data_IF_992631746144
#
_entry.id   IF_992631746144
#
_cell.length_a   1.000
_cell.length_b   1.000
_cell.length_c   1.000
_cell.angle_alpha   90.00
_cell.angle_beta   90.00
_cell.angle_gamma   90.00
#
_symmetry.space_group_name_H-M   'P 1'
#
loop_
_entity.id
_entity.type
_entity.pdbx_description
1 polymer ?
#
# COMPACT_ATOMS: atom_id res chain seq x y z
N UNK A 1 -3.10 -0.62 -14.96
CA UNK A 1 -2.50 -1.78 -14.15
C UNK A 1 -3.23 -2.59 -12.86
N UNK A 2 -3.07 -3.51 -13.00
CA UNK A 2 -3.95 -4.03 -11.64
C UNK A 2 -3.91 -3.12 -10.31
N UNK A 3 -5.13 -3.59 -9.72
CA UNK A 3 -5.66 -2.50 -8.71
C UNK A 3 -4.70 -2.99 -7.28
N UNK A 4 -4.44 -4.08 -7.18
CA UNK A 4 -2.73 -4.37 -6.06
C UNK A 4 -1.65 -3.92 -6.92
N UNK A 5 -1.28 -3.74 -7.65
CA UNK A 5 -0.54 -3.03 -8.28
C UNK A 5 -0.24 -1.52 -8.18
N UNK A 6 -1.49 -0.39 -7.86
CA UNK A 6 -1.90 0.41 -7.93
C UNK A 6 -1.56 0.93 -6.20
N UNK A 7 -1.84 -0.34 -5.67
CA UNK A 7 -1.72 -0.12 -3.85
C UNK A 7 -0.05 -0.39 -3.33
N UNK A 8 0.05 -1.29 -4.05
CA UNK A 8 1.54 -1.39 -4.33
C UNK A 8 2.28 0.07 -4.25
N UNK A 9 2.76 0.08 -5.39
CA UNK A 9 2.72 1.71 -6.14
C UNK A 9 2.75 2.81 -4.57
N UNK A 10 1.69 2.81 -4.50
CA UNK A 10 0.68 3.85 -3.26
C UNK A 10 1.42 3.59 -2.07
N UNK A 11 1.90 2.30 -1.37
CA UNK A 11 2.47 2.30 -0.12
C UNK A 11 4.29 2.63 -0.50
N UNK A 12 4.88 2.28 -1.53
CA UNK A 12 6.43 2.71 -1.71
C UNK A 12 6.24 4.06 -1.50
N UNK A 13 5.36 5.21 -2.30
CA UNK A 13 5.78 5.86 -2.43
C UNK A 13 5.23 7.17 -1.11
N UNK A 14 4.55 6.58 -0.50
CA UNK A 14 4.10 7.54 1.12
C UNK A 14 5.25 7.02 2.08
N UNK A 15 5.86 6.07 1.82
CA UNK A 15 6.76 4.93 2.36
C UNK A 15 8.12 6.31 2.37
N UNK A 16 8.02 6.40 0.87
CA UNK A 16 9.42 7.23 0.78
C UNK A 16 9.51 8.88 1.13
N UNK A 17 8.29 9.19 0.79
CA UNK A 17 7.50 10.83 1.24
C UNK A 17 8.13 10.67 3.16
N UNK A 18 7.84 9.58 3.42
CA UNK A 18 8.25 9.53 5.09
C UNK A 18 9.46 9.06 5.40
N UNK A 19 10.55 9.08 4.55
CA UNK A 19 11.61 8.07 4.99
C UNK A 19 11.89 7.15 5.74
N UNK A 20 10.96 5.92 5.22
CA UNK A 20 10.82 4.84 5.88
C UNK A 20 10.78 3.96 4.79
N UNK A 21 11.48 2.79 5.13
CA UNK A 21 11.53 1.19 4.11
C UNK A 21 10.31 0.51 4.50
N UNK A 22 9.99 -0.09 3.68
CA UNK A 22 8.79 -1.03 3.19
C UNK A 22 9.25 -1.88 4.56
N UNK A 23 10.66 -2.48 5.09
CA UNK A 23 10.19 -3.03 6.57
C UNK A 23 9.74 -2.30 7.69
N UNK A 24 10.24 -1.02 7.45
CA UNK A 24 9.58 0.18 8.63
C UNK A 24 8.03 0.03 8.89
N UNK A 25 7.57 0.27 7.69
CA UNK A 25 6.29 0.43 7.27
C UNK A 25 5.87 -1.55 7.81
N UNK A 26 5.90 -2.22 7.21
CA UNK A 26 5.53 -3.31 7.39
C UNK A 26 5.78 -3.92 9.26
N UNK A 27 7.07 -3.20 10.11
CA UNK A 27 6.94 -3.21 11.58
C UNK A 27 6.16 -2.64 12.18
N UNK A 28 6.03 -1.35 11.75
CA UNK A 28 5.27 -0.21 12.48
C UNK A 28 3.31 -0.81 12.54
N UNK A 29 3.52 -1.54 11.10
CA UNK A 29 1.81 -1.71 10.95
C UNK A 29 1.80 -3.11 11.52
N UNK A 30 2.44 -3.98 12.42
CA UNK A 30 2.16 -4.92 12.59
C UNK A 30 1.87 -6.26 11.28
N UNK A 31 2.40 -5.79 9.96
CA UNK A 31 2.36 -6.80 9.20
C UNK A 31 3.53 -7.67 8.78
N UNK A 32 3.90 -8.95 8.13
CA UNK A 32 5.05 -9.17 7.86
C UNK A 32 5.03 -8.91 6.43
N UNK A 33 6.56 -8.31 6.70
CA UNK A 33 7.14 -7.69 5.51
C UNK A 33 7.23 -8.55 3.88
N UNK A 34 7.29 -9.73 4.31
CA UNK A 34 6.71 -10.47 2.75
C UNK A 34 5.02 -10.45 2.35
N UNK A 35 4.23 -10.06 3.43
CA UNK A 35 3.14 -9.80 2.33
C UNK A 35 2.92 -8.53 1.49
N UNK A 36 3.76 -7.48 2.08
CA UNK A 36 4.15 -5.91 1.43
C UNK A 36 4.82 -6.12 0.40
N UNK A 37 6.17 -6.71 0.53
CA UNK A 37 7.16 -7.53 -0.35
C UNK A 37 6.47 -8.36 -1.59
N UNK A 38 5.83 -9.10 -1.28
CA UNK A 38 5.21 -10.05 -2.63
C UNK A 38 3.81 -9.59 -2.93
N UNK A 39 3.50 -8.48 -2.46
CA UNK A 39 1.77 -8.05 -2.41
C UNK A 39 1.43 -8.49 -4.34
N UNK A 40 2.13 -7.88 -4.99
CA UNK A 40 1.94 -7.74 -6.86
C UNK A 40 1.82 -9.46 -7.57
N UNK A 41 2.37 -10.70 -6.51
CA UNK A 41 1.90 -11.53 -7.06
C UNK A 41 0.62 -12.37 -6.79
N UNK A 42 0.03 -11.52 -5.59
CA UNK A 42 -1.65 -11.82 -5.51
C UNK A 42 -2.29 -10.88 -6.69
N UNK A 43 -3.72 -11.54 -7.00
CA UNK A 43 -4.89 -10.64 -7.74
C UNK A 43 -5.48 -9.40 -6.33
N UNK A 44 -5.13 -10.01 -5.26
CA UNK A 44 -6.42 -9.09 -3.97
C UNK A 44 -5.13 -9.04 -3.25
N UNK A 45 -6.03 -7.98 -2.03
CA UNK A 45 -5.09 -7.43 -0.82
C UNK A 45 -6.47 -7.67 0.04
N UNK A 46 -6.10 -7.81 1.20
CA UNK A 46 -7.40 -7.87 2.52
C UNK A 46 -7.24 -6.20 2.94
N UNK A 47 -8.71 -5.63 3.16
CA UNK A 47 -8.62 -4.31 3.53
C UNK A 47 -7.86 -4.42 4.75
N UNK A 48 -7.95 -5.02 6.21
CA UNK A 48 -7.29 -5.13 7.27
C UNK A 48 -5.77 -5.01 7.32
N UNK A 49 -5.10 -5.60 5.98
CA UNK A 49 -3.63 -5.73 5.77
C UNK A 49 -3.54 -4.74 4.89
N UNK A 50 -4.25 -3.57 4.52
CA UNK A 50 -4.39 -2.33 3.89
C UNK A 50 -4.32 -1.67 5.05
N UNK A 51 -5.19 -1.18 5.95
CA UNK A 51 -5.33 -0.55 6.90
C UNK A 51 -4.46 -0.58 7.75
N UNK A 52 -3.56 -1.93 8.32
CA UNK A 52 -2.56 -2.11 9.22
C UNK A 52 -1.23 -1.64 8.32
N UNK A 53 -1.32 -1.73 7.16
CA UNK A 53 -0.34 -0.47 6.22
C UNK A 53 -0.43 1.05 6.44
N UNK A 54 -1.61 1.05 6.31
CA UNK A 54 -1.67 2.99 6.94
C UNK A 54 -1.41 3.43 7.86
N UNK A 55 -1.59 2.39 8.79
CA UNK A 55 -1.27 2.99 10.52
C UNK A 55 0.33 2.59 10.42
N UNK A 56 1.20 1.67 9.81
CA UNK A 56 2.46 1.79 9.86
C UNK A 56 3.42 2.99 9.03
N UNK A 57 2.39 3.18 7.73
CA UNK A 57 2.77 4.70 7.33
C UNK A 57 2.16 6.07 7.44
N UNK A 58 1.39 5.85 8.98
CA UNK A 58 1.11 7.10 9.55
C UNK A 58 0.09 7.87 8.48
N UNK A 59 -0.75 7.16 7.88
CA UNK A 59 -1.68 8.20 7.11
C UNK A 59 -3.33 7.93 7.48
N UNK A 60 -4.48 8.06 7.14
CA UNK A 60 -5.71 7.24 7.23
C UNK A 60 -5.79 6.70 5.80
N UNK A 61 -6.63 5.68 5.70
CA UNK A 61 -7.30 5.41 4.42
C UNK A 61 -7.35 6.45 3.15
N UNK A 62 -8.32 7.66 3.83
CA UNK A 62 -8.68 8.62 2.85
C UNK A 62 -7.16 9.35 2.50
N UNK A 63 -6.29 9.29 2.80
CA UNK A 63 -4.60 10.55 2.71
C UNK A 63 -4.06 8.75 1.84
N UNK A 64 -4.55 7.83 1.73
CA UNK A 64 -3.58 6.35 1.36
C UNK A 64 -4.32 6.49 0.24
N UNK A 65 -5.68 6.78 -0.39
CA UNK A 65 -6.67 6.55 -1.04
C UNK A 65 -7.16 7.46 -2.18
N UNK A 66 -6.39 9.06 -1.44
CA UNK A 66 -6.36 10.48 -2.53
C UNK A 66 -5.05 10.29 -3.32
N UNK A 67 -5.40 9.48 -4.36
CA UNK A 67 -4.01 9.63 -5.15
C UNK A 67 -4.79 9.35 -6.70
N UNK A 68 -3.91 10.07 -7.35
CA UNK A 68 -4.78 9.61 -9.21
C UNK A 68 -4.30 8.24 -9.43
N UNK A 69 -3.57 7.28 -8.90
CA UNK A 69 -2.98 5.88 -9.06
C UNK A 69 -4.47 4.97 -9.02
N UNK A 70 -5.48 5.49 -8.07
CA UNK A 70 -6.41 5.26 -8.09
C UNK A 70 -7.72 5.47 -9.08
N UNK A 71 -7.34 6.97 -10.05
CA UNK A 71 -8.44 6.95 -11.10
C UNK A 71 -8.73 5.49 -11.93
N UNK A 72 -10.01 5.49 -12.31
CA UNK A 72 -10.60 4.75 -12.96
C UNK A 72 -9.87 4.40 -14.62
N UNK A 73 -9.50 5.16 -15.10
CA UNK A 73 -8.32 5.29 -16.42
C UNK A 73 -7.17 4.47 -16.13
N UNK A 74 -6.59 4.19 -14.63
CA UNK A 74 -5.22 4.05 -14.79
C UNK A 74 -5.49 2.37 -14.12
N UNK A 75 -7.00 1.66 -13.78
CA UNK A 75 -6.90 0.33 -13.54
C UNK A 75 -7.81 -0.16 -14.52
N UNK A 76 -6.96 -1.47 -14.57
CA UNK A 76 -7.35 -2.39 -15.38
C UNK A 76 -8.57 -3.50 -14.68
N UNK A 77 -9.94 -3.60 -15.39
CA UNK A 77 -10.88 -4.66 -14.75
C UNK A 77 -10.05 -6.13 -15.21
#
# INVERSE_FOLDING_TARGET
>A
MKLVDAVYKRIVELANKNDKSIYKVAKDGNVPYSTIATMTRSNTVKLSTLYAVCDGLEVTLQDFFNSPLFDKNNILN
#
